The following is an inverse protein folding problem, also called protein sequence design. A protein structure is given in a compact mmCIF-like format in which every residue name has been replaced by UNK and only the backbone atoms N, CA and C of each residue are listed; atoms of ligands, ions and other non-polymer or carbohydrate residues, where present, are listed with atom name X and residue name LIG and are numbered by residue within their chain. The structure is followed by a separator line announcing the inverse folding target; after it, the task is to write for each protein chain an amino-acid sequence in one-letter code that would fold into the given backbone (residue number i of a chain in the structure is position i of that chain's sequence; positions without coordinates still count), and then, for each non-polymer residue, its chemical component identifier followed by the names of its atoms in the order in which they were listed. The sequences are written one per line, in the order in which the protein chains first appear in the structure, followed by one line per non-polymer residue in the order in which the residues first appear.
data_IF_680729191116
#
_entry.id   IF_680729191116
#
_cell.length_a   1.000
_cell.length_b   1.000
_cell.length_c   1.000
_cell.angle_alpha   90.00
_cell.angle_beta   90.00
_cell.angle_gamma   90.00
#
_symmetry.space_group_name_H-M   'P 1'
#
loop_
_entity.id
_entity.type
_entity.pdbx_description
1 polymer ?
#
# COMPACT_ATOMS: atom_id res chain seq x y z
N UNK A 1 30.01 14.44 -21.78
CA UNK A 1 30.10 13.36 -21.04
C UNK A 1 29.06 12.89 -19.88
N UNK A 2 28.11 13.80 -20.06
CA UNK A 2 26.81 13.20 -18.90
C UNK A 2 26.16 11.85 -19.47
N UNK A 3 25.55 11.71 -21.10
CA UNK A 3 25.02 10.68 -21.50
C UNK A 3 25.70 9.29 -21.03
N UNK A 4 26.70 8.53 -20.85
CA UNK A 4 27.20 7.74 -20.77
C UNK A 4 26.50 6.90 -19.29
N UNK A 5 27.02 8.27 -18.26
CA UNK A 5 26.77 7.89 -16.88
C UNK A 5 25.01 7.64 -16.62
N UNK A 6 24.42 8.48 -17.70
CA UNK A 6 23.15 8.69 -17.36
C UNK A 6 22.16 7.26 -17.72
N UNK A 7 22.87 6.72 -19.12
CA UNK A 7 22.66 5.28 -19.62
C UNK A 7 22.62 4.25 -18.83
N UNK A 8 24.23 4.67 -17.92
CA UNK A 8 24.29 3.53 -16.91
C UNK A 8 23.97 3.12 -15.98
N UNK A 9 23.43 4.44 -15.50
CA UNK A 9 22.48 4.69 -14.04
C UNK A 9 20.77 3.93 -14.64
N UNK A 10 20.40 4.07 -15.81
CA UNK A 10 18.88 3.45 -16.33
C UNK A 10 18.54 2.14 -16.52
N UNK A 11 20.05 1.95 -16.99
CA UNK A 11 20.50 0.53 -17.14
C UNK A 11 20.51 -0.25 -16.24
N UNK A 12 21.12 0.24 -15.14
CA UNK A 12 20.98 -0.40 -13.42
C UNK A 12 19.40 -0.19 -12.90
N UNK A 13 18.91 1.02 -12.78
CA UNK A 13 16.98 1.17 -12.72
C UNK A 13 16.37 -0.40 -13.46
N UNK A 14 16.87 -0.45 -14.27
CA UNK A 14 15.99 -1.13 -15.18
C UNK A 14 16.21 -2.64 -14.67
N UNK A 15 17.68 -3.07 -14.48
CA UNK A 15 17.78 -4.15 -14.43
C UNK A 15 17.38 -4.63 -12.89
N UNK A 16 17.34 -3.42 -11.88
CA UNK A 16 16.63 -3.40 -10.31
C UNK A 16 14.88 -3.83 -10.86
N UNK A 17 14.95 -3.10 -11.74
CA UNK A 17 13.11 -3.26 -11.20
C UNK A 17 12.68 -4.90 -12.17
N UNK A 18 13.15 -5.24 -13.30
CA UNK A 18 13.14 -6.40 -13.93
C UNK A 18 13.23 -7.86 -12.78
N UNK A 19 14.35 -7.72 -11.88
CA UNK A 19 14.55 -8.70 -10.67
C UNK A 19 13.31 -8.36 -9.74
N UNK A 20 13.06 -6.94 -9.52
CA UNK A 20 12.45 -6.87 -8.02
C UNK A 20 10.72 -7.31 -9.05
N UNK A 21 10.28 -7.65 -10.68
CA UNK A 21 8.95 -7.63 -11.15
C UNK A 21 8.94 -9.47 -10.97
N UNK A 22 10.46 -10.36 -11.43
CA UNK A 22 9.99 -11.49 -10.44
C UNK A 22 9.84 -11.64 -9.48
N UNK A 23 10.66 -10.96 -8.53
CA UNK A 23 10.09 -11.30 -7.04
C UNK A 23 8.80 -11.44 -6.67
N UNK A 24 8.51 -10.29 -7.11
CA UNK A 24 6.93 -10.20 -7.31
C UNK A 24 5.97 -11.43 -7.71
N UNK A 25 6.19 -12.13 -8.95
CA UNK A 25 5.97 -13.09 -9.73
C UNK A 25 6.23 -14.24 -8.40
N UNK A 26 7.22 -14.44 -7.77
CA UNK A 26 7.76 -15.64 -7.22
C UNK A 26 6.53 -15.27 -5.90
N UNK A 27 6.66 -14.21 -5.36
CA UNK A 27 5.54 -14.47 -4.45
C UNK A 27 3.92 -14.01 -4.15
N UNK A 28 3.46 -13.91 -5.88
CA UNK A 28 2.32 -14.57 -6.27
C UNK A 28 2.25 -15.95 -6.10
N UNK A 29 3.45 -16.68 -6.55
CA UNK A 29 3.27 -18.39 -6.62
C UNK A 29 3.51 -18.95 -5.39
N UNK A 30 4.48 -18.80 -4.27
CA UNK A 30 4.43 -19.22 -3.16
C UNK A 30 4.72 -18.84 -2.47
N UNK A 31 4.32 -17.31 -2.04
CA UNK A 31 4.10 -16.30 -0.86
C UNK A 31 5.23 -15.88 -0.34
N UNK A 32 5.04 -15.22 0.75
CA UNK A 32 6.52 -14.58 1.20
C UNK A 32 7.29 -15.42 1.86
N UNK A 33 7.05 -16.22 2.59
CA UNK A 33 7.26 -17.22 3.46
C UNK A 33 8.37 -17.75 2.01
N UNK A 34 8.10 -18.13 0.71
CA UNK A 34 8.69 -19.12 0.17
C UNK A 34 9.79 -18.06 -0.89
N UNK A 35 9.36 -16.66 -0.86
CA UNK A 35 10.80 -16.14 -1.05
C UNK A 35 12.09 -16.55 -1.56
N UNK A 36 12.45 -16.88 -2.48
CA UNK A 36 13.97 -17.12 -2.36
C UNK A 36 14.81 -15.84 -3.67
N UNK A 37 16.07 -15.99 -2.81
CA UNK A 37 16.82 -15.42 -4.05
C UNK A 37 17.20 -16.27 -5.48
N UNK A 38 17.38 -17.16 -5.14
CA UNK A 38 17.14 -18.31 -6.12
C UNK A 38 16.29 -18.38 -7.28
N UNK A 39 14.67 -18.30 -6.72
CA UNK A 39 13.59 -18.21 -7.61
C UNK A 39 13.64 -17.24 -8.36
N UNK A 40 14.23 -16.21 -7.38
CA UNK A 40 13.96 -14.86 -7.86
C UNK A 40 14.73 -14.66 -9.30
N UNK A 41 16.64 -15.22 -9.19
CA UNK A 41 16.96 -15.13 -10.05
C UNK A 41 16.94 -16.02 -11.39
N UNK A 42 16.04 -17.48 -10.92
CA UNK A 42 15.97 -18.16 -11.87
C UNK A 42 14.64 -17.81 -12.64
N UNK A 43 13.86 -16.61 -12.01
CA UNK A 43 12.69 -16.28 -13.05
C UNK A 43 13.02 -14.85 -13.62
N UNK A 44 13.71 -13.94 -12.96
CA UNK A 44 14.44 -13.27 -13.78
C UNK A 44 15.43 -13.05 -14.79
N UNK A 45 15.96 -14.72 -14.81
CA UNK A 45 17.05 -15.35 -16.08
C UNK A 45 18.29 -14.63 -16.07
N UNK A 46 18.93 -14.18 -14.47
CA UNK A 46 20.20 -13.80 -14.39
C UNK A 46 20.58 -14.64 -13.42
N UNK A 47 22.46 -14.47 -13.15
CA UNK A 47 22.94 -15.11 -12.48
C UNK A 47 22.37 -15.18 -11.03
N UNK A 48 21.98 -15.51 -9.45
CA UNK A 48 22.21 -15.71 -8.38
C UNK A 48 23.41 -14.41 -7.75
N UNK A 49 24.22 -14.00 -8.05
CA UNK A 49 25.34 -13.14 -8.37
C UNK A 49 25.12 -12.20 -8.41
N UNK A 50 24.33 -11.86 -9.12
CA UNK A 50 23.71 -10.89 -10.30
C UNK A 50 22.98 -10.23 -9.23
N UNK A 51 21.50 -11.26 -8.61
CA UNK A 51 20.93 -10.77 -7.71
C UNK A 51 21.17 -9.99 -6.81
N UNK A 52 22.21 -10.49 -6.24
CA UNK A 52 23.04 -10.27 -4.58
C UNK A 52 23.58 -8.37 -5.40
N UNK A 53 24.17 -8.34 -6.27
CA UNK A 53 24.22 -6.99 -6.09
C UNK A 53 23.25 -6.02 -6.48
N UNK A 54 22.11 -6.23 -6.81
CA UNK A 54 21.22 -5.67 -6.47
C UNK A 54 20.25 -5.60 -5.26
N UNK A 55 20.48 -6.49 -4.48
CA UNK A 55 19.66 -6.95 -3.47
C UNK A 55 20.85 -7.95 -2.33
N UNK A 56 20.29 -6.85 -0.98
CA UNK A 56 21.37 -7.92 -0.32
C UNK A 56 21.19 -8.87 0.41
N UNK A 57 19.61 -9.31 0.39
CA UNK A 57 18.80 -10.59 0.59
C UNK A 57 17.50 -10.43 0.58
N UNK A 58 16.90 -11.68 0.91
CA UNK A 58 15.26 -11.58 1.09
C UNK A 58 14.02 -10.20 1.16
N UNK A 59 14.89 -10.05 2.81
CA UNK A 59 14.10 -9.19 3.13
C UNK A 59 14.48 -7.86 2.73
N UNK A 60 15.96 -7.35 1.83
CA UNK A 60 15.67 -6.11 1.06
C UNK A 60 14.49 -6.07 -0.12
N UNK A 61 14.39 -7.54 -0.96
CA UNK A 61 13.72 -7.85 -1.97
C UNK A 61 11.83 -7.11 -1.11
N UNK A 62 11.80 -8.23 -0.07
CA UNK A 62 10.46 -7.50 0.51
C UNK A 62 10.21 -6.15 0.80
N UNK A 63 11.60 -5.51 1.33
CA UNK A 63 11.10 -4.16 1.63
C UNK A 63 11.11 -3.32 -0.02
N UNK A 64 11.68 -3.64 -0.85
CA UNK A 64 11.58 -2.95 -2.40
C UNK A 64 10.37 -3.32 -2.85
N UNK A 65 9.75 -4.25 -2.38
CA UNK A 65 8.21 -4.59 -3.03
C UNK A 65 7.21 -3.63 -2.31
N UNK A 66 7.67 -3.71 -0.38
CA UNK A 66 6.85 -2.90 -0.23
C UNK A 66 6.72 -1.21 -0.28
N UNK A 67 8.20 -0.55 -0.70
CA UNK A 67 8.14 0.58 -1.20
C UNK A 67 7.50 0.64 -2.79
N UNK A 68 7.69 -0.07 -3.71
CA UNK A 68 7.16 -0.17 -4.57
C UNK A 68 5.00 0.02 -4.87
N UNK A 69 4.91 -0.83 -3.80
CA UNK A 69 3.79 -0.73 -3.15
C UNK A 69 2.82 0.65 -2.82
N UNK A 70 3.55 1.01 -1.89
CA UNK A 70 3.07 2.46 -1.12
C UNK A 70 3.25 3.19 -2.20
N UNK A 71 4.30 3.61 -3.27
CA UNK A 71 4.15 4.09 -4.62
C UNK A 71 3.26 4.21 -5.41
N UNK A 72 2.79 3.08 -5.84
CA UNK A 72 1.84 2.57 -6.06
C UNK A 72 0.62 2.81 -6.09
N UNK A 73 0.63 2.94 -4.37
CA UNK A 73 -1.06 3.08 -3.80
C UNK A 73 -1.47 4.36 -3.85
N UNK A 74 0.24 5.14 -3.49
CA UNK A 74 -0.03 7.06 -3.53
C UNK A 74 -0.78 7.32 -4.87
N UNK A 75 0.16 6.95 -5.97
CA UNK A 75 -0.41 7.15 -7.30
C UNK A 75 -2.02 6.89 -7.21
N UNK A 76 -2.51 5.95 -6.82
CA UNK A 76 -3.83 5.51 -6.74
C UNK A 76 -4.94 6.81 -5.93
N UNK A 77 -3.91 7.15 -5.14
CA UNK A 77 -4.69 8.22 -4.02
C UNK A 77 -4.94 9.52 -4.56
N UNK A 78 -3.64 9.76 -5.11
CA UNK A 78 -4.01 10.76 -6.47
C UNK A 78 -4.89 11.19 -6.94
N UNK A 79 -5.01 9.98 -7.94
CA UNK A 79 -5.75 9.86 -8.72
C UNK A 79 -7.33 9.99 -8.76
N UNK A 80 -7.44 8.90 -7.30
CA UNK A 80 -9.15 9.05 -6.93
C UNK A 80 -9.40 10.17 -6.35
N UNK A 81 -8.63 10.99 -6.07
CA UNK A 81 -8.56 12.63 -5.50
C UNK A 81 -8.76 13.94 -5.71
N UNK A 82 -8.53 13.76 -7.64
CA UNK A 82 -8.33 14.84 -8.54
C UNK A 82 -9.66 15.10 -8.86
N UNK A 83 -10.87 14.52 -8.49
CA UNK A 83 -11.88 15.47 -8.70
C UNK A 83 -12.61 15.67 -7.13
N UNK A 84 -12.33 15.53 -5.93
CA UNK A 84 -13.12 15.54 -5.13
C UNK A 84 -13.12 16.67 -4.38
N UNK A 85 -14.07 17.34 -4.35
CA UNK A 85 -14.07 18.44 -4.04
C UNK A 85 -14.10 19.03 -2.46
N UNK A 86 -14.51 18.11 -1.65
CA UNK A 86 -13.89 18.11 -0.04
C UNK A 86 -13.43 17.25 0.52
N UNK A 87 -12.79 17.34 1.82
CA UNK A 87 -11.81 17.00 2.68
C UNK A 87 -12.05 15.35 2.79
N UNK A 88 -13.60 15.35 3.08
CA UNK A 88 -14.59 13.82 3.22
C UNK A 88 -14.60 13.01 2.15
N UNK A 89 -14.68 13.94 0.65
CA UNK A 89 -14.86 13.38 -0.53
C UNK A 89 -13.92 12.23 -0.90
N UNK A 90 -12.09 13.20 -0.56
CA UNK A 90 -10.83 12.59 -0.49
C UNK A 90 -11.19 11.50 0.02
N UNK A 91 -11.21 11.69 1.52
CA UNK A 91 -11.05 10.12 2.01
C UNK A 91 -12.11 8.93 1.69
N UNK A 92 -13.48 9.48 0.91
CA UNK A 92 -13.79 8.27 0.56
C UNK A 92 -13.32 7.62 -0.66
N UNK A 93 -12.96 8.44 -1.38
CA UNK A 93 -12.40 7.79 -2.40
C UNK A 93 -10.59 7.24 -2.45
N UNK A 94 -10.27 7.40 -1.54
CA UNK A 94 -9.15 6.81 -0.89
C UNK A 94 -9.33 5.16 -0.56
N UNK A 95 -10.43 5.29 0.34
CA UNK A 95 -11.37 4.46 0.66
C UNK A 95 -11.39 3.78 -0.52
N UNK A 96 -12.59 3.67 -1.36
CA UNK A 96 -12.08 2.93 -2.73
C UNK A 96 -11.40 2.06 -3.22
N UNK A 97 -10.15 3.29 -3.85
CA UNK A 97 -8.58 3.25 -4.37
C UNK A 97 -8.18 2.49 -3.63
N UNK A 98 -8.18 2.29 -1.80
CA UNK A 98 -7.05 1.28 -1.26
C UNK A 98 -8.09 -0.11 -1.53
N UNK A 99 -9.62 -0.28 -1.42
CA UNK A 99 -10.02 -1.58 -1.75
C UNK A 99 -9.52 -2.23 -3.01
N UNK A 100 -9.76 -1.42 -4.19
CA UNK A 100 -9.30 -1.66 -5.62
C UNK A 100 -7.89 -1.93 -5.55
N UNK A 101 -7.34 -1.20 -4.89
CA UNK A 101 -5.38 -1.81 -4.54
C UNK A 101 -5.33 -3.26 -4.37
N UNK A 102 -6.29 -3.45 -3.54
CA UNK A 102 -6.12 -4.77 -2.47
C UNK A 102 -5.97 -5.81 -3.90
N UNK A 103 -7.42 -5.70 -4.29
CA UNK A 103 -7.81 -6.59 -4.71
C UNK A 103 -7.19 -6.69 -6.11
N UNK A 104 -6.37 -6.00 -7.01
CA UNK A 104 -5.89 -5.70 -8.50
C UNK A 104 -4.60 -6.17 -7.96
N UNK A 105 -4.22 -5.85 -6.93
CA UNK A 105 -2.22 -5.80 -7.02
C UNK A 105 -1.94 -6.51 -5.44
N UNK A 106 -2.45 -7.72 -5.00
CA UNK A 106 -2.57 -8.41 -3.78
C UNK A 106 -1.21 -8.79 -3.37
N UNK A 107 -0.25 -8.77 -3.96
CA UNK A 107 1.29 -8.88 -4.00
C UNK A 107 1.67 -7.64 -3.05
N UNK A 108 1.62 -6.99 -3.93
CA UNK A 108 2.06 -5.33 -2.87
C UNK A 108 1.11 -4.88 -2.37
N UNK A 109 -0.21 -5.38 -1.71
CA UNK A 109 -1.15 -5.73 -0.52
C UNK A 109 -0.59 -6.25 0.56
N UNK A 110 -0.12 -7.72 0.18
CA UNK A 110 0.51 -8.40 0.70
C UNK A 110 1.96 -7.79 1.86
N UNK A 111 2.55 -7.33 0.80
CA UNK A 111 3.90 -6.75 1.42
C UNK A 111 3.40 -5.33 2.11
N UNK A 112 2.82 -5.04 2.16
CA UNK A 112 2.17 -4.06 3.56
C UNK A 112 1.72 -4.33 4.45
N UNK A 113 1.28 -5.40 4.22
CA UNK A 113 0.41 -6.33 5.41
C UNK A 113 1.73 -7.14 6.15
N UNK A 114 2.29 -7.76 5.47
CA UNK A 114 3.78 -8.22 6.37
C UNK A 114 4.83 -7.44 6.58
N UNK A 115 4.90 -6.71 6.44
CA UNK A 115 6.07 -5.38 7.02
C UNK A 115 5.86 -5.47 8.42
N UNK A 116 6.92 -5.62 9.01
CA UNK A 116 7.37 -5.45 10.16
C UNK A 116 8.06 -4.13 10.21
N UNK A 117 8.06 -3.13 11.20
CA UNK A 117 8.85 -1.90 11.25
C UNK A 117 10.22 -2.32 12.71
N UNK A 118 11.09 -2.68 11.76
CA UNK A 118 12.35 -2.69 13.45
C UNK A 118 12.63 -1.56 13.81
N UNK A 119 13.22 -0.69 15.35
CA UNK A 119 13.77 -0.35 15.69
C UNK A 119 15.18 0.02 15.23
N UNK A 120 15.19 1.51 14.75
CA UNK A 120 16.86 1.66 13.36
C UNK A 120 16.03 1.92 11.87
N UNK A 121 14.92 1.34 11.56
CA UNK A 121 14.31 1.21 10.45
C UNK A 121 14.06 2.61 9.88
N UNK A 122 13.91 3.88 10.75
CA UNK A 122 13.87 4.78 10.62
C UNK A 122 14.02 5.69 9.58
N UNK A 123 15.26 5.24 9.28
CA UNK A 123 16.12 6.24 7.70
C UNK A 123 16.00 5.22 6.78
N UNK A 124 15.10 4.25 6.67
CA UNK A 124 14.72 3.30 5.21
C UNK A 124 13.78 4.52 4.19
N UNK A 125 14.28 4.06 3.14
CA UNK A 125 13.64 4.88 2.05
C UNK A 125 11.66 4.40 1.60
N UNK A 126 11.60 3.38 2.47
CA UNK A 126 9.81 3.14 2.55
C UNK A 126 9.28 4.01 4.14
N UNK A 127 9.75 4.46 4.88
CA UNK A 127 9.63 5.33 5.67
C UNK A 127 8.54 6.36 5.22
N UNK A 128 9.71 6.88 4.43
CA UNK A 128 9.42 8.32 3.78
C UNK A 128 8.11 8.31 2.55
N UNK A 129 8.02 7.28 2.28
CA UNK A 129 7.26 6.89 1.35
C UNK A 129 5.57 6.47 2.34
N UNK A 130 5.87 5.73 3.38
CA UNK A 130 4.39 5.51 4.23
C UNK A 130 4.20 6.65 4.63
N UNK A 131 4.91 7.78 5.30
CA UNK A 131 4.99 9.03 5.83
C UNK A 131 4.06 9.75 4.63
N UNK A 132 4.49 9.73 3.32
CA UNK A 132 3.48 10.23 2.38
C UNK A 132 2.34 10.22 2.37
N UNK A 133 1.81 8.49 2.23
CA UNK A 133 0.67 7.83 2.25
C UNK A 133 0.00 8.25 3.50
N UNK A 134 0.87 8.26 4.72
CA UNK A 134 -0.13 9.04 6.04
C UNK A 134 -0.44 10.16 5.73
N UNK A 135 0.61 11.40 5.58
CA UNK A 135 0.38 12.73 5.55
C UNK A 135 -0.79 13.16 4.45
N UNK A 136 -0.85 12.27 3.47
CA UNK A 136 -1.92 12.48 2.49
C UNK A 136 -3.07 12.69 3.03
N UNK A 137 -3.24 11.14 3.48
CA UNK A 137 -4.94 11.20 4.44
C UNK A 137 -4.66 12.32 5.50
N UNK A 138 -3.91 12.43 6.03
CA UNK A 138 -4.32 13.58 7.12
C UNK A 138 -4.43 14.75 7.16
N UNK A 139 -4.16 15.17 5.80
CA UNK A 139 -4.03 16.43 5.51
C UNK A 139 -5.59 16.53 4.40
N UNK A 140 -6.27 15.58 3.86
CA UNK A 140 -7.50 15.40 3.96
C UNK A 140 -8.50 15.31 4.99
N UNK A 141 -8.27 15.06 6.11
CA UNK A 141 -8.90 14.68 7.13
C UNK A 141 -8.69 16.68 8.12
N UNK A 142 -7.84 17.28 7.38
CA UNK A 142 -7.15 18.59 7.79
C UNK A 142 -8.53 19.66 6.99
N UNK A 143 -8.46 19.28 5.49
CA UNK A 143 -9.18 19.90 4.61
C UNK A 143 -10.61 19.63 5.06
N UNK A 144 -10.91 18.39 5.04
CA UNK A 144 -12.19 18.49 6.02
C UNK A 144 -12.65 18.70 6.97
N UNK A 145 -12.54 19.13 8.05
CA UNK A 145 -12.13 19.91 9.24
C UNK A 145 -12.67 21.07 8.83
N UNK A 146 -11.62 21.84 8.13
CA UNK A 146 -11.77 23.27 7.53
C UNK A 146 -12.68 23.44 6.84
N UNK A 147 -13.84 22.45 5.51
CA UNK A 147 -14.49 22.84 4.58
C UNK A 147 -15.52 22.31 5.02
N UNK A 148 -15.52 22.48 6.39
CA UNK A 148 -17.09 21.99 7.38
C UNK A 148 -17.37 20.24 6.86
N UNK A 149 -16.98 19.82 5.96
CA UNK A 149 -17.70 17.97 5.43
C UNK A 149 -17.06 17.05 6.68
N UNK A 150 -15.96 17.62 7.45
CA UNK A 150 -15.38 16.64 8.69
C UNK A 150 -15.88 16.85 9.82
N UNK A 151 -16.25 16.85 10.95
CA UNK A 151 -16.68 17.39 11.91
C UNK A 151 -15.16 17.19 12.94
N UNK A 152 -15.44 18.90 13.85
CA UNK A 152 -14.27 19.01 13.92
C UNK A 152 -14.02 18.38 16.03
N UNK A 153 -14.95 17.29 16.04
CA UNK A 153 -15.11 16.64 17.41
C UNK A 153 -14.55 15.61 17.08
N UNK A 154 -14.02 15.11 16.04
CA UNK A 154 -13.71 13.01 15.47
C UNK A 154 -12.32 13.36 16.20
N UNK A 155 -11.29 14.38 16.88
CA UNK A 155 -10.16 13.91 17.27
C UNK A 155 -9.04 14.17 16.67
N UNK A 156 -7.91 13.88 17.06
CA UNK A 156 -6.75 14.55 16.03
C UNK A 156 -6.55 14.17 14.96
N UNK A 157 -6.60 14.83 13.86
CA UNK A 157 -6.43 14.30 12.71
C UNK A 157 -5.16 13.06 11.99
N UNK A 158 -4.01 13.24 12.46
CA UNK A 158 -3.29 11.97 12.61
C UNK A 158 -3.73 10.51 13.21
N UNK A 159 -4.07 10.59 14.35
CA UNK A 159 -4.88 9.86 15.39
C UNK A 159 -5.93 8.77 14.04
N UNK A 160 -7.01 9.82 13.77
CA UNK A 160 -8.05 9.66 12.98
C UNK A 160 -7.28 8.52 11.58
N UNK A 161 -6.69 9.37 10.77
CA UNK A 161 -5.92 8.47 9.66
C UNK A 161 -5.68 7.30 10.05
N UNK A 162 -4.77 7.02 11.31
CA UNK A 162 -3.68 6.00 11.65
C UNK A 162 -5.45 4.73 11.88
N UNK A 163 -6.08 5.37 12.67
CA UNK A 163 -7.36 4.53 12.62
C UNK A 163 -8.23 4.11 11.26
N UNK A 164 -8.61 5.11 10.56
CA UNK A 164 -9.06 4.74 9.25
C UNK A 164 -8.66 4.06 8.69
N UNK A 165 -7.12 4.10 8.70
CA UNK A 165 -6.38 2.89 7.45
C UNK A 165 -6.34 1.45 8.53
N UNK A 166 -5.67 1.63 9.72
CA UNK A 166 -5.97 -0.18 11.04
C UNK A 166 -7.42 -0.73 10.47
N UNK A 167 -8.66 0.22 10.95
CA UNK A 167 -9.98 -0.13 10.01
C UNK A 167 -10.17 -0.86 8.90
N UNK A 168 -9.70 -0.21 7.67
CA UNK A 168 -9.83 -0.52 6.13
C UNK A 168 -9.18 -1.73 6.38
N UNK A 169 -7.85 -1.25 6.51
CA UNK A 169 -6.52 -2.53 6.46
C UNK A 169 -7.13 -3.70 7.36
N UNK A 170 -7.38 -3.95 8.11
CA UNK A 170 -8.05 -5.15 8.85
C UNK A 170 -9.60 -5.93 8.19
N UNK A 171 -9.95 -5.10 7.67
CA UNK A 171 -11.68 -5.07 6.81
C UNK A 171 -11.07 -6.10 5.62
N UNK A 172 -10.15 -5.49 4.92
CA UNK A 172 -9.09 -5.98 3.70
C UNK A 172 -8.74 -7.37 3.72
N UNK A 173 -8.30 -7.30 4.94
CA UNK A 173 -7.49 -8.54 5.74
C UNK A 173 -8.42 -9.68 5.86
N UNK A 174 -9.39 -9.77 6.28
CA UNK A 174 -10.16 -10.27 7.07
C UNK A 174 -11.02 -11.19 5.23
N UNK A 175 -11.15 -10.33 4.23
CA UNK A 175 -11.59 -10.59 2.91
C UNK A 175 -10.49 -11.88 2.73
N UNK A 176 -9.62 -11.44 2.42
CA UNK A 176 -8.27 -12.07 2.09
C UNK A 176 -7.66 -13.33 2.80
N UNK A 177 -8.01 -13.70 4.06
CA UNK A 177 -7.45 -14.32 4.75
C UNK A 177 -8.69 -15.46 5.40
N UNK A 178 -9.88 -14.61 5.67
CA UNK A 178 -10.94 -15.63 6.03
C UNK A 178 -11.92 -16.13 5.34
N UNK A 179 -11.79 -16.13 3.61
CA UNK A 179 -13.20 -16.11 2.67
C UNK A 179 -14.28 -17.45 3.04
N UNK A 180 -13.73 -18.11 3.49
CA UNK A 180 -14.62 -19.29 4.29
C UNK A 180 -15.71 -19.64 5.21
N UNK A 181 -15.01 -18.70 6.20
CA UNK A 181 -15.39 -18.11 7.33
C UNK A 181 -17.13 -16.86 7.13
N UNK A 182 -16.47 -16.11 6.20
CA UNK A 182 -17.22 -15.16 5.25
C UNK A 182 -18.29 -15.67 4.93
N UNK A 183 -18.18 -16.64 4.08
CA UNK A 183 -19.19 -17.57 3.21
C UNK A 183 -20.06 -18.17 4.19
N UNK A 184 -19.53 -18.95 5.34
CA UNK A 184 -20.41 -19.40 6.48
C UNK A 184 -21.48 -18.59 6.64
N UNK A 185 -20.63 -17.16 7.30
CA UNK A 185 -21.51 -16.29 7.46
C UNK A 185 -22.53 -15.52 6.66
N UNK A 186 -22.64 -15.94 4.83
CA UNK A 186 -23.49 -15.49 4.09
C UNK A 186 -22.95 -14.12 4.04
N UNK A 187 -21.88 -13.51 4.21
CA UNK A 187 -21.16 -12.02 4.13
C UNK A 187 -20.41 -11.94 2.68
N UNK A 188 -20.91 -11.15 1.98
CA UNK A 188 -20.31 -11.48 0.64
C UNK A 188 -19.30 -9.92 0.83
N UNK A 189 -17.58 -9.95 -0.14
CA UNK A 189 -16.94 -9.19 0.11
C UNK A 189 -17.41 -7.78 -0.40
N UNK A 190 -18.01 -7.50 -0.75
CA UNK A 190 -18.82 -6.55 -1.24
C UNK A 190 -19.38 -5.97 -0.48
N UNK A 191 -20.42 -6.30 0.36
CA UNK A 191 -21.50 -6.44 1.46
C UNK A 191 -20.49 -5.64 2.28
N UNK A 192 -18.86 -6.63 2.89
CA UNK A 192 -18.42 -6.15 3.82
C UNK A 192 -17.32 -4.72 3.81
N UNK A 193 -17.02 -4.46 2.69
CA UNK A 193 -16.84 -3.06 1.52
C UNK A 193 -17.67 -2.05 2.03
N UNK A 194 -18.77 -2.43 1.66
CA UNK A 194 -19.83 -1.29 1.66
C UNK A 194 -20.54 -1.02 3.10
N UNK A 195 -20.49 -1.84 3.88
CA UNK A 195 -20.76 -1.84 4.88
C UNK A 195 -19.74 -0.69 6.15
N UNK A 196 -18.56 -1.30 5.54
CA UNK A 196 -17.01 -0.63 6.26
C UNK A 196 -16.68 0.55 5.72
N UNK A 197 -17.00 1.08 5.01
CA UNK A 197 -17.13 2.35 4.10
C UNK A 197 -18.31 3.43 4.20
N UNK A 198 -19.78 2.66 4.84
CA UNK A 198 -20.52 3.35 5.52
C UNK A 198 -20.30 3.78 7.00
N UNK A 199 -19.65 2.60 7.80
CA UNK A 199 -19.29 3.12 9.26
C UNK A 199 -18.43 4.31 8.82
N UNK A 200 -17.45 4.45 8.34
CA UNK A 200 -16.12 5.45 8.09
C UNK A 200 -16.83 7.00 8.09
N UNK A 201 -18.01 6.62 6.60
CA UNK A 201 -18.63 8.08 6.53
C UNK A 201 -18.96 8.37 7.90
N UNK A 202 -20.21 7.64 8.71
CA UNK A 202 -21.08 8.05 9.57
C UNK A 202 -20.27 8.77 11.24
N UNK A 203 -18.99 7.53 11.11
CA UNK A 203 -17.84 8.17 11.97
C UNK A 203 -17.76 9.95 11.81
N UNK A 204 -17.15 10.24 10.59
CA UNK A 204 -17.01 11.82 10.03
C UNK A 204 -17.95 12.67 9.93
N UNK A 205 -19.27 12.23 9.80
CA UNK A 205 -20.25 13.02 9.69
C UNK A 205 -20.67 14.00 11.02
N UNK A 206 -21.04 15.38 10.19
CA UNK A 206 -21.10 16.66 11.07
C UNK A 206 -22.77 16.27 11.19
N UNK A 207 -22.51 15.94 12.53
CA UNK A 207 -24.08 16.37 13.27
C UNK A 207 -25.12 17.21 12.75
N UNK A 208 -26.40 17.00 12.39
CA UNK A 208 -26.94 18.69 12.52
C UNK A 208 -27.65 18.67 13.16
#
# INVERSE_FOLDING_TARGET
MNDLAERRREEKERRRDEILDAAATVVAEVGFEGLTMGLVAQLARVSRALTYTYFKDTQDLQWALCERGLQRLMARFVAACAGAATGRAKLEAMGGAYIAFAQQEPVYFGALAHFEAHPGDAACAWCADDDKVHHFMTDAIREGMADGSIRTDVGDADAVATVLWGFMHGVIQLVASKGPVLQQRQISPEQLFAQAMALARAALQVKS
#
